data_IF_115008796028
#
_entry.id   IF_115008796028
#
_cell.length_a   1.000
_cell.length_b   1.000
_cell.length_c   1.000
_cell.angle_alpha   90.00
_cell.angle_beta   90.00
_cell.angle_gamma   90.00
#
_symmetry.space_group_name_H-M   'P 1'
#
loop_
_entity.id
_entity.type
_entity.pdbx_description
1 polymer ?
#
# COMPACT_ATOMS: atom_id res chain seq x y z
N UNK A 1 11.81 -0.19 9.73
CA UNK A 1 11.71 0.11 8.13
C UNK A 1 12.80 0.09 7.40
N UNK A 2 12.87 -0.23 6.67
CA UNK A 2 14.09 -1.00 6.09
C UNK A 2 13.93 0.59 4.66
N UNK A 3 15.34 1.03 4.37
CA UNK A 3 14.94 2.24 3.23
C UNK A 3 16.47 1.61 2.18
N UNK A 4 16.04 1.72 1.09
CA UNK A 4 17.32 1.44 -0.20
C UNK A 4 17.58 2.60 -0.62
N UNK A 5 18.71 3.35 -0.66
CA UNK A 5 19.33 4.73 -1.74
C UNK A 5 19.96 4.60 -2.71
N UNK A 6 19.56 4.46 -3.82
CA UNK A 6 20.36 4.32 -5.13
C UNK A 6 20.72 5.85 -5.36
N UNK A 7 22.23 5.87 -6.08
CA UNK A 7 22.39 7.36 -6.69
C UNK A 7 23.97 7.02 -7.03
N UNK A 8 24.60 6.96 -8.23
CA UNK A 8 25.51 6.72 -8.63
C UNK A 8 26.96 7.73 -8.36
N UNK A 9 26.25 8.91 -7.88
CA UNK A 9 27.15 10.25 -7.40
C UNK A 9 27.25 10.35 -5.60
N UNK A 10 28.26 9.89 -5.09
CA UNK A 10 29.02 9.71 -4.28
C UNK A 10 28.78 10.81 -3.08
N UNK A 11 28.50 12.04 -3.73
CA UNK A 11 28.38 13.01 -2.69
C UNK A 11 26.98 13.36 -2.99
N UNK A 12 25.95 13.33 -3.49
CA UNK A 12 24.27 12.79 -3.56
C UNK A 12 24.05 11.84 -2.35
N UNK A 13 24.94 10.61 -2.65
CA UNK A 13 24.18 9.68 -1.79
C UNK A 13 24.35 10.24 -0.11
N UNK A 14 25.65 11.06 -0.03
CA UNK A 14 26.00 11.53 1.51
C UNK A 14 25.04 13.21 1.98
N UNK A 15 24.46 13.51 0.74
CA UNK A 15 23.61 14.62 1.21
C UNK A 15 22.66 13.81 1.82
N UNK A 16 22.03 12.98 1.33
CA UNK A 16 20.69 12.42 1.32
C UNK A 16 20.88 11.47 2.78
N UNK A 17 22.21 10.51 3.16
CA UNK A 17 22.33 10.23 4.27
C UNK A 17 22.12 11.35 5.42
N UNK A 18 22.61 12.74 5.10
CA UNK A 18 22.42 13.62 6.28
C UNK A 18 20.91 13.70 6.07
N UNK A 19 20.50 13.70 5.61
CA UNK A 19 18.76 13.88 5.37
C UNK A 19 18.35 12.62 6.48
N UNK A 20 18.57 11.55 5.71
CA UNK A 20 17.74 10.40 6.79
C UNK A 20 18.40 10.14 8.23
N UNK A 21 19.69 11.15 8.60
CA UNK A 21 19.90 10.74 9.86
C UNK A 21 19.17 11.63 10.92
N UNK A 22 19.28 12.92 9.67
CA UNK A 22 18.57 14.40 10.61
C UNK A 22 17.10 13.83 11.07
N UNK A 23 16.20 13.66 9.81
CA UNK A 23 15.00 13.08 10.15
C UNK A 23 14.65 11.69 10.71
N UNK A 24 15.70 11.03 11.44
CA UNK A 24 15.42 9.87 12.37
C UNK A 24 15.45 10.36 13.73
N UNK A 25 16.41 11.24 13.91
CA UNK A 25 16.66 12.55 15.51
C UNK A 25 15.60 13.26 15.90
N UNK A 26 15.26 13.82 14.82
CA UNK A 26 14.34 14.76 14.95
C UNK A 26 12.96 13.86 14.98
N UNK A 27 12.41 13.21 14.62
CA UNK A 27 11.12 12.40 14.75
C UNK A 27 11.11 11.20 15.41
N UNK A 28 12.70 10.80 15.73
CA UNK A 28 12.33 9.78 16.70
C UNK A 28 12.17 8.15 16.11
N UNK A 29 12.11 7.89 14.62
CA UNK A 29 11.55 6.57 14.26
C UNK A 29 13.13 5.84 13.65
N UNK A 30 12.56 4.85 14.30
CA UNK A 30 13.30 4.08 13.80
C UNK A 30 13.50 3.05 12.74
N UNK A 31 14.64 3.30 12.02
CA UNK A 31 14.37 3.11 10.46
C UNK A 31 16.19 2.43 10.43
N UNK A 32 16.55 1.62 9.55
CA UNK A 32 17.94 1.35 8.50
C UNK A 32 17.58 1.78 7.23
N UNK A 33 19.21 2.05 6.50
CA UNK A 33 18.62 2.03 5.45
C UNK A 33 20.44 1.51 4.93
N UNK A 34 19.92 1.25 3.61
CA UNK A 34 21.57 0.52 2.76
C UNK A 34 21.29 1.50 1.67
N UNK A 35 23.22 1.52 1.12
CA UNK A 35 23.14 2.52 -0.14
C UNK A 35 23.85 1.73 -1.16
N UNK A 36 23.36 2.34 -2.31
CA UNK A 36 23.75 1.20 -3.59
C UNK A 36 24.46 2.33 -4.52
N UNK A 37 25.48 2.15 -5.48
CA UNK A 37 26.13 3.07 -6.24
C UNK A 37 25.84 2.66 -7.81
N UNK A 38 25.13 1.49 -7.93
CA UNK A 38 24.19 1.24 -9.23
C UNK A 38 22.71 0.81 -8.98
N UNK A 39 22.39 1.16 -10.04
CA UNK A 39 20.98 0.20 -10.47
C UNK A 39 21.07 -1.14 -10.46
N UNK A 40 21.72 -1.68 -10.95
CA UNK A 40 22.32 -3.21 -11.31
C UNK A 40 22.47 -3.89 -9.95
N UNK A 41 23.27 -3.51 -9.02
CA UNK A 41 23.35 -3.40 -7.75
C UNK A 41 22.09 -3.78 -6.81
N UNK A 42 21.19 -2.82 -6.56
CA UNK A 42 20.19 -2.56 -5.82
C UNK A 42 19.18 -3.56 -6.69
N UNK A 43 18.58 -3.64 -7.66
CA UNK A 43 17.96 -4.79 -8.66
C UNK A 43 17.97 -6.02 -8.20
N UNK A 44 19.37 -6.78 -8.01
CA UNK A 44 19.80 -8.11 -7.86
C UNK A 44 19.57 -8.02 -6.26
N UNK A 45 19.32 -6.97 -5.13
CA UNK A 45 19.39 -7.19 -4.22
C UNK A 45 18.18 -7.01 -3.57
N UNK A 46 17.08 -6.22 -3.98
CA UNK A 46 15.72 -6.02 -4.26
C UNK A 46 15.29 -7.44 -4.40
N UNK A 47 15.40 -8.33 -5.32
CA UNK A 47 15.11 -9.65 -5.68
C UNK A 47 14.91 -10.19 -4.71
N UNK A 48 15.74 -10.25 -3.57
CA UNK A 48 16.25 -10.89 -2.53
C UNK A 48 15.79 -10.65 -1.49
N UNK A 49 15.81 -9.35 -1.11
CA UNK A 49 15.66 -8.58 0.07
C UNK A 49 14.53 -7.84 -0.10
N UNK A 50 13.06 -6.92 0.55
CA UNK A 50 12.26 -6.13 0.40
C UNK A 50 12.64 -5.29 1.02
N UNK A 51 12.45 -3.83 0.59
CA UNK A 51 13.05 -2.35 1.60
C UNK A 51 11.23 -2.03 1.25
N UNK A 52 10.98 -1.32 2.64
CA UNK A 52 9.89 -0.32 2.69
C UNK A 52 9.90 0.80 1.83
N UNK A 53 11.22 1.51 1.24
CA UNK A 53 10.98 2.93 0.77
C UNK A 53 12.56 2.46 0.02
N UNK A 54 12.12 3.18 -1.19
CA UNK A 54 13.18 3.14 -2.42
C UNK A 54 13.43 4.52 -2.82
N UNK A 55 14.96 5.03 -2.46
CA UNK A 55 14.87 6.38 -2.92
C UNK A 55 16.07 6.20 -4.09
N UNK A 56 15.97 6.44 -5.49
CA UNK A 56 15.96 6.57 -6.56
C UNK A 56 16.75 7.98 -6.90
N UNK A 57 17.96 7.96 -8.03
CA UNK A 57 18.06 8.37 -8.75
C UNK A 57 17.39 7.88 -10.10
N UNK A 58 17.33 8.92 -10.97
CA UNK A 58 16.71 8.78 -12.36
C UNK A 58 17.74 8.50 -13.60
N UNK A 59 19.08 9.54 -13.00
CA UNK A 59 19.77 9.35 -14.05
C UNK A 59 21.17 8.93 -14.25
N UNK A 60 21.12 7.23 -13.98
CA UNK A 60 22.15 6.49 -13.32
C UNK A 60 22.51 5.46 -14.70
N UNK A 61 24.12 5.38 -15.00
CA UNK A 61 24.78 4.52 -16.27
C UNK A 61 23.67 2.80 -16.01
N UNK A 62 23.87 2.61 -17.12
CA UNK A 62 23.00 0.96 -17.58
C UNK A 62 21.99 0.80 -16.89
N UNK A 63 21.27 1.71 -16.53
CA UNK A 63 19.92 1.23 -15.71
C UNK A 63 19.40 2.68 -15.14
N UNK A 64 18.23 3.35 -15.63
CA UNK A 64 17.78 4.29 -15.19
C UNK A 64 17.01 3.92 -14.08
N UNK A 65 16.84 4.73 -13.23
CA UNK A 65 16.42 4.55 -11.83
C UNK A 65 14.56 4.53 -12.27
N UNK A 66 13.72 4.46 -13.61
CA UNK A 66 12.82 4.69 -13.85
C UNK A 66 12.84 3.20 -14.33
N UNK A 67 13.52 2.20 -15.23
CA UNK A 67 13.59 0.72 -15.13
C UNK A 67 13.95 -0.11 -14.19
N UNK A 68 14.78 0.71 -13.09
CA UNK A 68 14.71 0.03 -11.79
C UNK A 68 13.52 0.08 -11.33
N UNK A 69 12.98 1.12 -10.87
CA UNK A 69 11.55 1.41 -10.61
C UNK A 69 10.57 0.46 -11.10
N UNK A 70 10.52 0.39 -12.55
CA UNK A 70 9.48 -0.80 -13.03
C UNK A 70 9.99 -2.41 -12.97
N UNK A 71 11.18 -2.63 -12.46
CA UNK A 71 11.27 -3.76 -12.06
C UNK A 71 10.62 -4.61 -11.17
N UNK A 72 11.04 -3.18 -10.01
CA UNK A 72 10.84 -3.26 -8.25
C UNK A 72 8.84 -3.64 -8.61
N UNK A 73 8.27 -3.34 -9.82
CA UNK A 73 7.44 -3.09 -9.50
C UNK A 73 6.73 -4.39 -10.24
N UNK A 74 7.07 -5.38 -10.45
CA UNK A 74 6.94 -6.44 -11.03
C UNK A 74 7.09 -8.03 -9.79
N UNK A 75 7.51 -7.74 -8.64
CA UNK A 75 7.63 -7.85 -7.59
C UNK A 75 6.94 -7.40 -6.20
N UNK A 76 7.35 -5.91 -6.25
CA UNK A 76 6.83 -5.23 -5.56
C UNK A 76 6.21 -4.02 -5.50
N UNK A 77 4.79 -4.21 -4.95
CA UNK A 77 3.76 -3.55 -5.51
C UNK A 77 3.42 -2.55 -4.67
N UNK A 78 3.55 -3.05 -3.35
CA UNK A 78 3.48 -1.81 -1.64
C UNK A 78 4.47 -0.89 -1.85
N UNK A 79 5.82 -1.43 -2.05
CA UNK A 79 7.07 -0.34 -1.57
C UNK A 79 6.82 1.41 -2.17
N UNK A 80 7.39 1.78 -1.09
CA UNK A 80 7.12 3.45 -1.47
C UNK A 80 8.75 3.82 -2.41
N UNK A 81 8.50 4.64 -3.46
CA UNK A 81 8.82 5.05 -4.28
C UNK A 81 9.35 6.72 -4.34
N UNK A 82 10.48 7.25 -3.90
CA UNK A 82 10.49 9.08 -3.93
C UNK A 82 11.79 8.83 -5.44
N UNK A 83 11.84 9.74 -6.59
CA UNK A 83 12.73 9.93 -7.12
C UNK A 83 13.61 11.17 -6.80
N UNK A 84 14.96 11.15 -6.60
CA UNK A 84 15.91 11.89 -6.41
C UNK A 84 16.53 12.48 -7.80
N UNK A 85 15.81 13.44 -8.60
CA UNK A 85 16.82 13.86 -9.59
C UNK A 85 17.11 15.36 -9.97
N UNK A 86 17.94 15.29 -10.93
CA UNK A 86 17.95 16.75 -11.66
C UNK A 86 17.33 17.06 -12.74
N UNK A 87 16.62 16.02 -13.22
CA UNK A 87 15.94 16.13 -14.78
C UNK A 87 14.49 15.85 -14.00
N UNK A 88 13.10 17.48 -14.54
CA UNK A 88 12.26 17.33 -14.37
C UNK A 88 11.40 16.76 -15.58
N UNK A 89 12.30 15.94 -16.79
CA UNK A 89 11.05 15.16 -17.86
C UNK A 89 10.43 13.97 -17.23
N UNK A 90 10.80 13.47 -16.42
CA UNK A 90 10.09 11.82 -15.96
C UNK A 90 9.51 12.43 -14.88
N UNK A 91 8.57 13.59 -14.61
CA UNK A 91 7.85 13.50 -13.59
C UNK A 91 6.41 13.30 -13.85
N UNK A 92 5.93 12.83 -15.43
CA UNK A 92 5.20 12.79 -15.68
C UNK A 92 5.20 11.16 -15.88
N UNK A 93 6.25 10.37 -16.16
CA UNK A 93 6.74 9.06 -16.40
C UNK A 93 6.44 8.55 -14.90
N UNK A 94 6.63 8.84 -13.64
CA UNK A 94 6.83 8.51 -12.64
C UNK A 94 5.36 7.99 -12.03
N UNK A 95 4.74 8.46 -12.74
CA UNK A 95 3.08 8.37 -12.08
C UNK A 95 3.07 6.37 -12.52
N UNK A 96 3.65 5.74 -14.10
CA UNK A 96 3.18 4.71 -14.43
C UNK A 96 3.99 3.67 -13.69
N UNK A 97 4.99 4.03 -12.42
CA UNK A 97 5.69 3.05 -11.62
C UNK A 97 4.99 3.15 -10.52
N UNK A 98 3.81 4.26 -10.35
CA UNK A 98 3.68 4.39 -8.66
C UNK A 98 4.58 5.19 -7.84
N UNK A 99 5.24 6.11 -8.38
CA UNK A 99 6.14 6.73 -7.60
C UNK A 99 5.25 7.56 -6.38
N UNK A 100 5.68 7.27 -4.82
CA UNK A 100 4.88 7.91 -4.02
C UNK A 100 5.65 9.46 -3.82
N UNK A 101 6.92 10.22 -4.49
CA UNK A 101 7.01 11.36 -4.49
C UNK A 101 8.43 11.22 -5.57
N UNK A 102 8.49 12.75 -6.18
CA UNK A 102 9.52 13.14 -7.02
C UNK A 102 10.16 14.32 -6.85
N UNK A 103 11.28 14.23 -5.91
CA UNK A 103 12.00 15.61 -5.47
C UNK A 103 13.38 15.93 -6.43
N UNK A 104 13.11 17.30 -6.87
CA UNK A 104 14.23 17.76 -7.57
C UNK A 104 15.59 18.19 -6.76
N UNK A 105 16.87 17.66 -7.03
CA UNK A 105 18.00 17.92 -6.91
C UNK A 105 18.86 19.74 -7.30
N UNK A 106 19.21 19.99 -5.93
CA UNK A 106 19.55 19.57 -4.77
C UNK A 106 18.26 19.85 -3.90
N UNK A 107 18.20 18.64 -2.74
CA UNK A 107 16.63 17.83 -2.08
C UNK A 107 17.02 19.00 -1.02
N UNK A 108 15.89 19.86 -0.32
CA UNK A 108 15.89 20.85 0.32
C UNK A 108 15.55 19.42 1.60
N UNK A 109 15.73 19.87 3.07
CA UNK A 109 15.50 18.82 4.05
C UNK A 109 13.48 19.47 4.26
N UNK A 110 13.23 20.40 3.87
CA UNK A 110 11.63 20.64 3.84
C UNK A 110 10.92 19.44 3.30
N UNK A 111 11.61 19.54 1.65
CA UNK A 111 10.88 18.84 0.94
C UNK A 111 11.00 17.32 0.76
N UNK A 112 12.26 17.40 1.36
CA UNK A 112 12.25 15.54 1.67
C UNK A 112 11.87 15.47 2.58
N UNK A 113 11.47 15.79 3.99
CA UNK A 113 11.14 15.46 5.23
C UNK A 113 9.68 15.54 5.14
N UNK A 114 8.55 16.50 4.04
CA UNK A 114 7.23 16.12 4.28
C UNK A 114 7.07 14.75 3.39
N UNK A 115 7.94 14.69 1.97
CA UNK A 115 7.85 13.38 1.22
C UNK A 115 8.15 11.94 2.21
N UNK A 116 8.49 12.11 3.22
CA UNK A 116 9.17 10.78 4.65
C UNK A 116 7.81 10.92 5.25
N UNK A 117 7.14 12.26 6.06
CA UNK A 117 6.02 12.35 6.70
C UNK A 117 4.65 11.70 6.13
N UNK A 118 4.81 11.76 4.78
CA UNK A 118 3.55 11.60 3.85
C UNK A 118 3.16 10.18 3.55
N UNK A 119 4.66 9.40 3.70
CA UNK A 119 4.87 7.95 3.70
C UNK A 119 4.42 7.33 5.04
N UNK A 120 5.05 8.35 5.89
CA UNK A 120 4.97 7.79 7.57
C UNK A 120 3.50 7.71 7.66
N UNK A 121 2.76 8.76 7.27
CA UNK A 121 1.39 9.11 7.83
C UNK A 121 0.48 8.09 6.99
N UNK A 122 0.62 7.64 5.83
CA UNK A 122 -0.04 6.17 5.15
C UNK A 122 0.38 5.13 5.61
N UNK A 123 1.69 4.91 6.41
CA UNK A 123 1.81 3.64 6.92
C UNK A 123 1.38 3.61 8.16
N UNK A 124 1.21 4.93 9.04
CA UNK A 124 0.76 4.60 10.27
C UNK A 124 -1.10 4.48 10.07
N UNK A 125 -1.37 5.38 9.06
CA UNK A 125 -3.39 4.87 8.99
C UNK A 125 -3.38 3.77 8.57
N UNK A 126 -2.72 2.76 7.62
CA UNK A 126 -2.52 1.68 7.13
C UNK A 126 -2.28 0.00 8.28
N UNK A 127 -1.25 0.48 9.32
CA UNK A 127 -1.14 0.23 10.75
C UNK A 127 -2.06 0.41 11.91
N UNK A 128 -2.73 1.46 11.89
CA UNK A 128 -3.61 2.10 12.95
C UNK A 128 -4.93 1.12 12.98
N UNK A 129 -5.38 0.38 11.55
CA UNK A 129 -6.26 -0.13 11.54
C UNK A 129 -6.43 -1.46 11.49
N UNK A 130 -6.38 -1.68 12.82
CA UNK A 130 -6.71 -3.32 12.72
C UNK A 130 -7.53 -4.56 13.71
N UNK A 131 -8.29 -5.37 13.24
CA UNK A 131 -9.40 -5.98 13.95
C UNK A 131 -8.56 -6.90 14.79
N UNK A 132 -8.99 -7.61 15.97
CA UNK A 132 -8.36 -8.17 16.66
C UNK A 132 -10.05 -9.36 16.87
N UNK A 133 -9.49 -10.46 16.42
CA UNK A 133 -10.79 -11.29 15.77
C UNK A 133 -10.48 -12.51 16.98
N UNK A 134 -11.56 -12.87 17.73
CA UNK A 134 -11.43 -14.32 18.47
C UNK A 134 -12.01 -15.39 18.34
N UNK A 135 -11.31 -16.30 17.12
CA UNK A 135 -11.85 -17.74 16.82
C UNK A 135 -11.44 -19.09 18.01
N UNK A 136 -12.00 -19.87 17.65
CA UNK A 136 -11.81 -21.33 18.81
C UNK A 136 -10.46 -21.60 18.75
N UNK A 137 -9.31 -21.17 17.62
CA UNK A 137 -8.12 -21.65 17.51
C UNK A 137 -7.24 -20.30 18.32
N UNK A 138 -8.01 -19.71 18.57
CA UNK A 138 -6.86 -18.16 19.46
C UNK A 138 -7.19 -17.06 18.61
N UNK A 139 -6.76 -16.15 18.83
CA UNK A 139 -6.39 -14.47 18.87
C UNK A 139 -5.53 -14.47 17.08
N UNK A 140 -6.28 -13.71 16.28
CA UNK A 140 -5.89 -12.96 15.48
C UNK A 140 -5.32 -11.61 14.81
N UNK A 141 -4.95 -11.00 14.95
CA UNK A 141 -4.81 -9.87 14.81
C UNK A 141 -4.56 -9.36 12.91
N UNK A 142 -5.52 -8.99 12.78
CA UNK A 142 -5.57 -8.88 11.02
C UNK A 142 -5.52 -7.42 10.87
N UNK A 143 -4.70 -6.51 9.60
CA UNK A 143 -5.13 -5.69 9.37
C UNK A 143 -6.37 -5.38 8.09
N UNK A 144 -6.32 -4.39 8.15
CA UNK A 144 -8.09 -3.55 7.52
C UNK A 144 -7.41 -3.76 6.35
N UNK A 145 -6.34 -3.62 5.93
CA UNK A 145 -5.84 -3.33 4.78
C UNK A 145 -5.98 -4.81 3.57
N UNK A 146 -5.87 -6.25 4.63
CA UNK A 146 -5.28 -7.50 4.05
C UNK A 146 -7.04 -7.81 4.11
N UNK A 147 -8.29 -7.06 4.67
CA UNK A 147 -9.36 -7.67 4.86
C UNK A 147 -9.76 -7.66 3.83
N UNK A 148 -9.67 -8.81 2.47
CA UNK A 148 -10.70 -8.76 1.82
C UNK A 148 -12.38 -8.75 1.36
N UNK A 149 -13.10 -9.77 2.28
CA UNK A 149 -14.65 -9.43 2.81
C UNK A 149 -14.90 -10.35 4.06
N UNK A 150 -15.99 -10.19 4.40
CA UNK A 150 -16.51 -11.01 5.65
C UNK A 150 -17.77 -11.59 4.99
N UNK A 151 -18.29 -12.52 5.38
CA UNK A 151 -19.10 -13.12 4.96
C UNK A 151 -20.15 -13.82 6.50
N UNK A 152 -21.08 -13.81 6.70
CA UNK A 152 -22.31 -14.41 7.32
C UNK A 152 -22.62 -15.44 6.72
N UNK A 153 -22.45 -16.91 7.36
CA UNK A 153 -22.62 -17.97 7.14
C UNK A 153 -22.64 -18.94 8.75
N UNK A 154 -24.71 -19.36 8.64
CA UNK A 154 -24.84 -19.90 9.93
C UNK A 154 -24.46 -20.03 11.19
N UNK A 155 -24.72 -18.60 11.59
CA UNK A 155 -24.24 -17.41 12.67
C UNK A 155 -23.32 -17.78 13.27
N UNK A 156 -22.45 -17.89 11.74
CA UNK A 156 -20.85 -17.42 12.26
C UNK A 156 -20.86 -16.08 11.37
N UNK A 157 -19.49 -15.64 11.35
CA UNK A 157 -18.71 -14.34 10.42
C UNK A 157 -17.37 -15.15 10.25
N UNK A 158 -17.16 -14.90 9.08
CA UNK A 158 -15.93 -15.37 8.23
C UNK A 158 -15.20 -14.53 7.69
N UNK A 159 -14.39 -14.09 7.80
CA UNK A 159 -13.08 -13.02 7.62
C UNK A 159 -12.47 -14.03 6.42
N UNK A 160 -11.96 -13.20 5.34
CA UNK A 160 -11.56 -13.70 4.43
C UNK A 160 -9.93 -12.54 3.95
N UNK A 161 -8.95 -13.29 4.20
CA UNK A 161 -7.79 -12.56 4.14
C UNK A 161 -6.79 -12.00 2.66
N UNK A 162 -6.00 -11.55 2.33
CA UNK A 162 -5.17 -11.47 1.52
C UNK A 162 -4.65 -12.31 1.02
N UNK A 163 -3.97 -13.17 2.08
CA UNK A 163 -2.91 -14.46 2.07
C UNK A 163 -3.99 -15.48 2.41
N UNK A 164 -5.04 -15.81 1.92
CA UNK A 164 -6.11 -16.86 1.54
C UNK A 164 -6.51 -17.22 3.10
N UNK A 165 -6.35 -16.98 3.94
CA UNK A 165 -6.53 -16.81 5.46
C UNK A 165 -8.12 -16.79 5.67
N UNK A 166 -8.54 -18.24 6.13
CA UNK A 166 -10.10 -18.16 6.45
C UNK A 166 -10.21 -17.92 8.25
N UNK A 167 -11.00 -16.84 8.87
CA UNK A 167 -11.01 -16.80 9.70
C UNK A 167 -12.60 -16.76 10.66
N UNK A 168 -12.81 -18.16 11.24
CA UNK A 168 -14.26 -18.08 11.36
C UNK A 168 -14.44 -17.76 13.22
N UNK A 169 -15.52 -16.90 13.77
CA UNK A 169 -15.54 -15.94 14.64
C UNK A 169 -17.03 -15.99 14.85
N UNK A 170 -17.43 -16.32 16.11
CA UNK A 170 -18.76 -16.35 16.69
C UNK A 170 -19.18 -15.39 16.99
N UNK A 171 -19.97 -14.76 16.56
CA UNK A 171 -20.26 -13.06 16.81
C UNK A 171 -21.61 -12.74 15.51
N UNK A 172 -22.11 -11.64 15.72
CA UNK A 172 -23.43 -10.78 15.28
C UNK A 172 -22.78 -10.31 13.92
N UNK A 173 -23.48 -10.30 12.68
CA UNK A 173 -22.44 -9.60 11.33
C UNK A 173 -23.26 -8.39 11.12
N UNK A 174 -23.91 -8.10 12.20
CA UNK A 174 -24.59 -6.47 12.38
C UNK A 174 -23.73 -5.57 12.88
N UNK A 175 -22.69 -6.48 14.13
CA UNK A 175 -21.73 -5.19 15.19
C UNK A 175 -21.15 -5.39 14.13
N UNK A 176 -20.24 -6.31 12.88
CA UNK A 176 -19.28 -6.39 12.30
C UNK A 176 -19.40 -5.40 11.37
N UNK A 177 -20.63 -5.07 10.59
CA UNK A 177 -20.82 -4.44 10.18
C UNK A 177 -20.93 -3.07 10.52
N UNK A 178 -21.59 -2.43 11.81
CA UNK A 178 -21.02 -1.60 12.58
C UNK A 178 -19.95 -0.77 12.83
N UNK A 179 -19.06 -1.75 12.86
CA UNK A 179 -17.91 -1.29 13.42
C UNK A 179 -16.68 -0.96 11.91
N UNK A 180 -16.76 -2.16 10.67
CA UNK A 180 -16.01 -1.89 10.07
C UNK A 180 -17.07 -0.87 8.66
N UNK A 181 -18.11 -0.51 8.28
CA UNK A 181 -18.41 0.61 7.79
C UNK A 181 -18.31 1.86 8.34
N UNK A 182 -17.53 1.86 9.50
CA UNK A 182 -16.59 3.07 10.04
C UNK A 182 -15.81 3.98 8.95
N UNK A 183 -14.92 2.87 8.64
CA UNK A 183 -13.84 3.07 7.29
C UNK A 183 -14.35 2.97 5.54
N UNK A 184 -13.77 3.86 5.35
CA UNK A 184 -14.44 4.50 4.00
C UNK A 184 -14.56 2.93 3.31
N UNK A 185 -13.34 2.08 3.05
CA UNK A 185 -13.15 1.45 2.16
C UNK A 185 -14.00 -0.23 2.34
N UNK A 186 -14.71 0.24 3.02
CA UNK A 186 -15.62 -0.68 3.25
C UNK A 186 -17.62 -1.00 2.77
N UNK A 187 -17.74 -1.84 2.38
CA UNK A 187 -18.66 -2.00 1.74
C UNK A 187 -20.00 -3.03 1.82
N UNK A 188 -20.97 -2.70 2.38
CA UNK A 188 -21.98 -3.86 2.49
C UNK A 188 -23.08 -4.03 1.40
N UNK A 189 -22.18 -5.04 1.06
CA UNK A 189 -22.87 -5.33 -1.01
C UNK A 189 -24.19 -6.36 -0.96
N UNK A 190 -24.50 -7.29 0.45
CA UNK A 190 -25.81 -7.93 0.16
C UNK A 190 -25.61 -8.22 1.91
N UNK A 191 -26.89 -8.65 2.42
CA UNK A 191 -27.36 -8.92 3.46
C UNK A 191 -26.49 -9.75 4.17
N UNK A 192 -25.78 -10.49 3.79
CA UNK A 192 -24.19 -11.57 4.30
C UNK A 192 -23.03 -11.68 3.91
N UNK A 193 -22.75 -10.32 3.03
CA UNK A 193 -21.48 -9.76 2.85
C UNK A 193 -20.98 -8.40 3.00
N UNK A 194 -19.84 -8.14 3.14
CA UNK A 194 -19.42 -7.06 3.62
C UNK A 194 -17.84 -7.14 2.77
N UNK A 195 -18.06 -6.11 2.19
CA UNK A 195 -16.63 -6.11 0.92
C UNK A 195 -15.43 -4.74 1.06
N UNK A 196 -14.32 -4.84 1.14
CA UNK A 196 -13.12 -3.94 0.84
C UNK A 196 -13.41 -3.87 -0.93
N UNK A 197 -13.62 -2.71 -0.83
CA UNK A 197 -13.61 -1.94 -2.16
C UNK A 197 -12.04 -1.97 -2.77
N UNK A 198 -10.79 -1.90 -2.09
CA UNK A 198 -9.69 -1.94 -3.01
C UNK A 198 -9.65 -3.19 -3.61
N UNK A 199 -10.16 -4.65 -3.48
CA UNK A 199 -10.54 -5.93 -3.74
C UNK A 199 -11.18 -5.83 -4.81
N UNK A 200 -11.79 -5.08 -5.36
CA UNK A 200 -12.87 -5.08 -5.99
C UNK A 200 -12.52 -4.68 -7.83
N UNK A 201 -12.43 -5.98 -8.44
CA UNK A 201 -11.77 -6.27 -9.79
C UNK A 201 -13.36 -5.70 -11.08
N UNK A 202 -14.26 -6.23 -10.60
CA UNK A 202 -15.35 -5.66 -11.58
C UNK A 202 -16.68 -5.74 -10.66
N UNK A 203 -17.98 -4.78 -10.81
CA UNK A 203 -19.13 -4.81 -10.79
C UNK A 203 -20.29 -5.09 -11.51
N UNK A 204 -20.67 -6.35 -11.72
CA UNK A 204 -21.85 -7.14 -12.60
C UNK A 204 -23.15 -6.60 -12.16
N UNK A 205 -24.24 -6.81 -12.61
CA UNK A 205 -25.92 -6.73 -12.25
C UNK A 205 -25.81 -8.24 -11.01
N UNK A 206 -25.72 -8.76 -11.53
CA UNK A 206 -26.15 -10.15 -9.91
C UNK A 206 -25.08 -10.08 -8.88
N UNK A 207 -24.04 -9.85 -9.42
CA UNK A 207 -22.42 -10.79 -8.62
C UNK A 207 -21.51 -9.14 -8.75
N UNK A 208 -20.13 -9.44 -7.68
CA UNK A 208 -19.18 -8.57 -7.88
C UNK A 208 -18.07 -9.65 -7.86
N UNK A 209 -17.29 -9.01 -8.76
CA UNK A 209 -15.77 -10.48 -9.03
C UNK A 209 -14.55 -9.36 -8.32
N UNK A 210 -14.05 -10.45 -7.42
CA UNK A 210 -12.74 -9.37 -6.57
C UNK A 210 -11.67 -10.02 -7.41
N UNK A 211 -10.81 -9.53 -7.22
CA UNK A 211 -9.27 -9.80 -7.20
C UNK A 211 -8.85 -11.18 -7.32
N UNK A 212 -9.25 -11.77 -6.28
CA UNK A 212 -8.87 -12.95 -5.88
C UNK A 212 -9.56 -13.97 -6.73
N UNK A 213 -10.80 -13.58 -7.62
CA UNK A 213 -11.24 -14.70 -8.30
C UNK A 213 -12.58 -15.22 -7.79
N UNK A 214 -12.72 -14.65 -6.51
CA UNK A 214 -14.27 -14.74 -5.66
C UNK A 214 -15.55 -13.61 -6.37
N UNK A 215 -16.49 -14.30 -6.60
CA UNK A 215 -17.52 -13.79 -6.72
C UNK A 215 -18.45 -13.70 -5.48
N UNK A 216 -19.10 -12.60 -5.44
CA UNK A 216 -19.97 -12.15 -3.82
C UNK A 216 -21.31 -11.86 -4.88
N UNK A 217 -22.06 -12.08 -3.89
CA UNK A 217 -23.49 -11.86 -4.72
C UNK A 217 -23.96 -10.40 -4.37
N UNK A 218 -24.52 -9.50 -5.21
CA UNK A 218 -25.13 -8.34 -5.21
C UNK A 218 -26.84 -8.32 -4.65
N UNK A 219 -26.50 -7.57 -3.40
CA UNK A 219 -28.44 -7.16 -3.22
C UNK A 219 -29.01 -6.43 -3.96
N UNK A 220 -29.88 -6.87 -5.37
CA UNK A 220 -30.38 -6.32 -6.54
C UNK A 220 -31.20 -4.82 -6.33
N UNK A 221 -31.71 -4.33 -5.37
CA UNK A 221 -31.90 -3.56 -5.10
C UNK A 221 -31.00 -2.51 -4.93
N UNK A 222 -30.02 -2.17 -4.75
CA UNK A 222 -28.86 -1.43 -4.07
C UNK A 222 -27.52 -1.76 -5.32
N UNK A 223 -27.61 -2.58 -6.32
CA UNK A 223 -26.76 -2.23 -7.43
C UNK A 223 -26.20 -1.25 -8.03
N UNK A 224 -27.23 -0.26 -7.89
CA UNK A 224 -26.88 1.35 -8.66
C UNK A 224 -26.09 1.88 -7.27
N UNK A 225 -26.63 1.79 -6.31
CA UNK A 225 -26.11 2.14 -5.17
C UNK A 225 -24.87 2.13 -4.72
N UNK A 226 -24.44 0.84 -5.02
CA UNK A 226 -23.12 0.37 -4.67
C UNK A 226 -22.32 0.98 -5.67
N UNK A 227 -22.56 0.55 -6.97
CA UNK A 227 -21.71 1.48 -7.90
C UNK A 227 -21.88 2.47 -7.67
N UNK A 228 -22.50 3.38 -7.38
CA UNK A 228 -22.07 5.15 -7.08
C UNK A 228 -21.09 5.38 -5.93
N UNK A 229 -21.49 4.50 -5.01
CA UNK A 229 -20.33 4.54 -3.82
C UNK A 229 -19.18 3.98 -4.32
N UNK A 230 -18.70 2.90 -5.34
CA UNK A 230 -17.45 2.35 -5.60
C UNK A 230 -17.00 3.31 -6.40
N UNK A 231 -17.41 3.96 -7.68
CA UNK A 231 -17.01 5.46 -7.98
C UNK A 231 -16.55 6.18 -7.25
N UNK A 232 -17.25 7.16 -6.39
CA UNK A 232 -17.43 7.96 -5.57
C UNK A 232 -15.92 7.53 -4.71
N UNK A 233 -15.41 6.49 -4.45
CA UNK A 233 -14.52 5.89 -3.57
C UNK A 233 -13.13 5.97 -4.06
N UNK A 234 -13.56 5.73 -5.54
CA UNK A 234 -12.26 6.08 -6.53
C UNK A 234 -11.52 6.72 -6.83
N UNK A 235 -12.28 8.00 -7.19
CA UNK A 235 -12.32 9.71 -7.13
C UNK A 235 -11.42 9.96 -6.25
N UNK A 236 -11.73 9.91 -5.37
CA UNK A 236 -11.36 10.72 -3.61
C UNK A 236 -9.48 9.76 -3.78
N UNK A 237 -9.49 9.18 -4.71
CA UNK A 237 -8.00 8.68 -4.54
C UNK A 237 -6.97 9.52 -5.64
#
# INVERSE_FOLDING_TARGET
>A
MKIALCDDVEKELSNIRSLLDSYQKTHNIPFTYQEYHSSCELALQASKERFDIYLLDILMPHMTGMQLAREIRTFDHAADIIFLTTSSDFAVESYTVKATNYLMKPVSANAFFAAMDDILRAKTQEQGHFLVLKSRIGVHKVPLSELVYVEAQNRKVIYYTSGREQIVCTELFSSVCDSLLQHREFIQVHRSFLVNMNYIRSIGTMDMCLHNGTNVPLAQRRVADIKKHYLAFQMEE
#
